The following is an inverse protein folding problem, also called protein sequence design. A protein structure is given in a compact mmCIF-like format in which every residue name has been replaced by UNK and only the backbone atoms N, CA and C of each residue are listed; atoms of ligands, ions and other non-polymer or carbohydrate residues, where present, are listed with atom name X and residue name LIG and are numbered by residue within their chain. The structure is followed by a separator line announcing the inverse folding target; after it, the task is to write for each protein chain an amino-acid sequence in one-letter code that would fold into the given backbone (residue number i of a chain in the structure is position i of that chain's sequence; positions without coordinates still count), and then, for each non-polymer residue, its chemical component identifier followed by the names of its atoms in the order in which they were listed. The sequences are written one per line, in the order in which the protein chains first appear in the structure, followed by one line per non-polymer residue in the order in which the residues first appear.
data_IF_594030506853
#
_entry.id   IF_594030506853
#
_cell.length_a   1.000
_cell.length_b   1.000
_cell.length_c   1.000
_cell.angle_alpha   90.00
_cell.angle_beta   90.00
_cell.angle_gamma   90.00
#
_symmetry.space_group_name_H-M   'P 1'
#
loop_
_entity.id
_entity.type
_entity.pdbx_description
1 polymer ?
#
# COMPACT_ATOMS: atom_id res chain seq x y z
N UNK A 1 3.77 8.80 -2.59
CA UNK A 1 3.54 8.17 -4.06
C UNK A 1 2.60 7.23 -3.77
N UNK A 2 1.13 7.11 -4.09
CA UNK A 2 0.11 6.23 -3.79
C UNK A 2 0.46 4.53 -4.60
N UNK A 3 0.59 3.24 -3.56
CA UNK A 3 0.94 2.22 -3.74
C UNK A 3 0.03 1.44 -5.17
N UNK A 4 -1.82 2.26 -5.08
CA UNK A 4 -2.16 2.38 -5.96
C UNK A 4 -2.02 2.74 -7.13
N UNK A 5 -1.38 3.72 -7.49
CA UNK A 5 -1.38 4.20 -8.73
C UNK A 5 0.10 2.83 -9.59
N UNK A 6 1.22 2.82 -8.47
CA UNK A 6 2.15 1.88 -9.10
C UNK A 6 1.57 0.43 -9.31
N UNK A 7 0.49 0.43 -8.72
CA UNK A 7 -0.56 -1.04 -9.66
C UNK A 7 -1.13 -0.84 -10.49
N UNK A 8 -1.80 0.62 -10.43
CA UNK A 8 -2.47 0.42 -12.04
C UNK A 8 -1.96 0.55 -13.06
N UNK A 9 -0.41 1.09 -12.97
CA UNK A 9 0.83 1.58 -14.03
C UNK A 9 1.07 0.09 -14.39
N UNK A 10 1.33 -1.40 -13.27
CA UNK A 10 1.88 -2.28 -13.62
C UNK A 10 0.80 -2.62 -14.46
N UNK A 11 -0.63 -3.03 -13.48
CA UNK A 11 -1.71 -3.85 -14.27
C UNK A 11 -1.72 -3.30 -15.96
N UNK A 12 -1.42 -1.98 -16.37
CA UNK A 12 -1.59 -1.47 -17.62
C UNK A 12 -0.60 -1.38 -18.38
N UNK A 13 0.55 -2.20 -18.03
CA UNK A 13 1.64 -2.29 -18.94
C UNK A 13 1.45 -3.68 -18.85
N UNK A 14 1.23 -4.42 -18.39
CA UNK A 14 1.13 -6.11 -18.01
C UNK A 14 0.29 -6.76 -19.20
N UNK A 15 -1.43 -5.53 -19.52
CA UNK A 15 -2.03 -6.02 -20.39
C UNK A 15 -1.59 -5.91 -22.37
N UNK A 16 -0.99 -4.73 -22.20
CA UNK A 16 -0.22 -4.88 -23.59
C UNK A 16 0.68 -4.17 -23.54
N UNK A 17 2.28 -4.09 -23.67
CA UNK A 17 3.06 -3.35 -23.65
C UNK A 17 2.78 -1.78 -24.79
N UNK A 18 2.98 -0.53 -24.25
CA UNK A 18 2.30 0.67 -24.67
C UNK A 18 3.62 1.48 -24.22
N UNK A 19 3.15 2.40 -24.97
CA UNK A 19 3.97 4.17 -24.82
C UNK A 19 3.13 5.00 -23.95
N UNK A 20 4.25 5.79 -23.11
CA UNK A 20 3.53 6.46 -22.28
C UNK A 20 2.73 7.28 -21.89
N UNK A 21 2.59 7.99 -23.53
CA UNK A 21 1.23 9.11 -23.73
C UNK A 21 -0.18 7.69 -24.30
N UNK A 22 -0.12 6.74 -24.47
CA UNK A 22 -0.93 5.68 -23.95
C UNK A 22 -1.51 4.98 -22.80
N UNK A 23 0.02 5.02 -21.81
CA UNK A 23 -0.95 4.54 -20.52
C UNK A 23 -0.83 6.31 -19.60
N UNK A 24 -0.21 7.05 -19.72
CA UNK A 24 -1.19 8.36 -19.44
C UNK A 24 -2.41 8.21 -19.52
N UNK A 25 -3.28 8.21 -20.91
CA UNK A 25 -4.47 8.14 -21.58
C UNK A 25 -5.50 6.70 -20.49
N UNK A 26 -4.57 5.80 -20.44
CA UNK A 26 -5.08 4.27 -19.67
C UNK A 26 -5.73 4.75 -18.50
N UNK A 27 -4.58 5.53 -17.31
CA UNK A 27 -4.78 5.85 -16.08
C UNK A 27 -5.58 6.99 -16.04
N UNK A 28 -6.00 7.51 -16.90
CA UNK A 28 -6.68 8.56 -16.80
C UNK A 28 -5.68 10.15 -15.95
N UNK A 29 -4.45 10.53 -16.22
CA UNK A 29 -3.31 10.89 -16.01
C UNK A 29 -2.47 11.53 -16.95
N UNK A 30 -1.62 13.14 -16.10
CA UNK A 30 -1.13 13.78 -16.96
C UNK A 30 0.08 13.02 -17.12
N UNK A 31 0.51 13.08 -18.66
CA UNK A 31 1.72 12.66 -19.26
C UNK A 31 3.15 13.03 -18.39
N UNK A 32 3.36 13.83 -17.70
CA UNK A 32 4.25 13.94 -16.62
C UNK A 32 4.16 13.13 -15.69
N UNK A 33 3.07 13.31 -14.94
CA UNK A 33 3.20 12.15 -13.70
C UNK A 33 3.28 10.97 -13.74
N UNK A 34 2.96 10.41 -14.98
CA UNK A 34 3.30 9.40 -15.53
C UNK A 34 4.88 8.77 -16.45
N UNK A 35 5.43 9.93 -16.46
CA UNK A 35 6.65 9.87 -17.22
C UNK A 35 7.91 9.81 -15.65
N UNK A 36 7.13 10.34 -14.57
CA UNK A 36 8.04 10.42 -13.39
C UNK A 36 7.78 9.31 -12.81
N UNK A 37 6.51 8.57 -13.02
CA UNK A 37 6.18 7.17 -12.36
C UNK A 37 7.23 5.97 -13.27
N UNK A 38 6.97 5.94 -14.34
CA UNK A 38 7.99 5.16 -15.08
C UNK A 38 8.93 5.06 -14.82
N UNK A 39 9.45 6.78 -14.44
CA UNK A 39 11.35 6.54 -14.48
C UNK A 39 11.29 5.89 -12.56
N UNK A 40 11.01 6.60 -12.06
CA UNK A 40 11.17 5.93 -10.33
C UNK A 40 10.89 4.05 -10.16
N UNK A 41 10.01 3.82 -11.09
CA UNK A 41 9.65 2.56 -10.78
C UNK A 41 10.53 1.58 -11.56
N UNK A 42 11.23 1.79 -12.49
CA UNK A 42 12.51 1.99 -13.76
C UNK A 42 13.83 1.83 -13.08
N UNK A 43 14.05 2.63 -12.27
CA UNK A 43 15.07 2.86 -10.96
C UNK A 43 15.03 1.80 -9.92
N UNK A 44 13.42 1.39 -9.93
CA UNK A 44 13.60 0.22 -8.48
C UNK A 44 13.30 -0.70 -9.39
N UNK A 45 13.66 -1.04 -10.95
CA UNK A 45 14.12 -2.33 -11.52
C UNK A 45 12.06 -3.46 -11.82
N UNK A 46 11.24 -2.48 -11.46
CA UNK A 46 9.87 -2.52 -11.38
C UNK A 46 9.38 -2.64 -12.44
N UNK A 47 9.66 -1.79 -14.06
CA UNK A 47 9.47 -1.77 -15.30
C UNK A 47 10.79 -1.96 -15.93
N UNK A 48 10.56 -2.09 -16.81
CA UNK A 48 11.97 -1.63 -18.24
C UNK A 48 10.94 -0.89 -19.60
N UNK A 49 12.28 -0.54 -20.28
CA UNK A 49 11.56 0.31 -21.52
C UNK A 49 12.25 -0.29 -22.50
N UNK A 50 11.66 -0.95 -23.28
CA UNK A 50 11.66 -1.30 -24.33
C UNK A 50 12.02 -0.60 -25.66
N UNK A 51 12.82 -0.10 -26.23
CA UNK A 51 12.47 0.12 -27.71
C UNK A 51 12.05 -0.77 -28.88
N UNK A 52 10.82 -0.66 -29.49
CA UNK A 52 10.61 -1.52 -30.59
C UNK A 52 10.68 -0.92 -32.02
N UNK A 53 11.84 -1.38 -32.85
CA UNK A 53 12.33 -1.20 -34.25
C UNK A 53 10.83 -1.65 -34.94
N UNK A 54 9.70 -0.94 -35.11
CA UNK A 54 8.94 -1.21 -36.25
C UNK A 54 9.67 -1.51 -37.78
N UNK A 55 8.94 -2.13 -38.50
CA UNK A 55 9.55 -3.02 -39.88
C UNK A 55 9.30 -1.63 -40.78
N UNK A 56 10.37 -1.17 -41.20
CA UNK A 56 10.39 -0.56 -42.84
C UNK A 56 10.05 1.10 -42.77
N UNK A 57 9.18 1.59 -41.93
CA UNK A 57 8.89 3.30 -41.73
C UNK A 57 8.54 3.77 -40.44
N UNK A 58 9.00 4.45 -39.44
CA UNK A 58 8.35 5.10 -38.59
C UNK A 58 9.71 5.63 -37.78
N UNK A 59 9.24 6.50 -36.36
CA UNK A 59 9.48 6.86 -35.08
C UNK A 59 9.46 5.22 -34.15
N UNK A 60 10.46 4.97 -33.37
CA UNK A 60 10.69 4.17 -32.72
C UNK A 60 10.20 4.14 -31.55
N UNK A 61 9.25 3.48 -31.29
CA UNK A 61 8.30 3.38 -29.94
C UNK A 61 8.84 2.78 -28.97
N UNK A 62 9.33 3.46 -27.61
CA UNK A 62 9.29 3.07 -26.23
C UNK A 62 8.14 2.64 -25.87
N UNK A 63 8.21 1.21 -25.70
CA UNK A 63 7.03 0.57 -24.93
C UNK A 63 7.83 -0.17 -23.45
N UNK A 64 6.93 0.30 -22.56
CA UNK A 64 6.73 0.28 -21.03
C UNK A 64 6.45 -1.74 -20.96
N UNK A 65 7.38 -1.86 -20.46
CA UNK A 65 6.67 -4.27 -19.77
C UNK A 65 6.85 -3.75 -18.44
N UNK A 66 6.13 -4.35 -17.58
CA UNK A 66 6.80 -5.15 -16.06
C UNK A 66 8.08 -5.42 -16.33
N UNK A 67 9.14 -5.93 -15.60
CA UNK A 67 9.82 -7.18 -15.06
C UNK A 67 9.21 -8.37 -14.29
N UNK A 68 10.07 -9.85 -14.60
CA UNK A 68 9.39 -10.39 -13.16
C UNK A 68 9.04 -9.64 -11.72
N UNK A 69 10.45 -8.73 -11.11
CA UNK A 69 10.09 -8.09 -10.04
C UNK A 69 8.83 -7.31 -9.51
N UNK A 70 8.43 -6.53 -10.88
CA UNK A 70 7.37 -5.60 -11.24
C UNK A 70 6.03 -6.56 -11.42
N UNK A 71 6.28 -7.87 -11.55
CA UNK A 71 5.35 -8.40 -11.53
C UNK A 71 4.92 -9.62 -10.24
N UNK A 72 5.82 -9.40 -9.16
CA UNK A 72 5.90 -10.37 -8.34
C UNK A 72 5.24 -9.08 -7.23
N UNK A 73 5.70 -7.76 -7.51
CA UNK A 73 4.97 -6.73 -6.59
C UNK A 73 3.49 -6.89 -6.83
N UNK A 74 2.91 -6.72 -8.40
CA UNK A 74 1.53 -6.77 -8.41
C UNK A 74 1.25 -7.69 -7.61
N UNK A 75 1.36 -9.01 -7.88
CA UNK A 75 1.02 -10.35 -7.31
C UNK A 75 0.90 -10.48 -5.52
N UNK A 76 1.91 -9.56 -5.03
CA UNK A 76 1.82 -9.48 -3.63
C UNK A 76 1.01 -8.37 -3.33
N UNK A 77 1.10 -7.11 -4.28
CA UNK A 77 -0.43 -6.11 -4.03
C UNK A 77 -1.50 -6.63 -4.20
N UNK A 78 -1.79 -7.58 -4.38
CA UNK A 78 -3.05 -8.34 -4.94
C UNK A 78 -3.40 -9.28 -3.34
N UNK A 79 -2.52 -9.81 -2.95
CA UNK A 79 -2.86 -10.25 -1.75
C UNK A 79 -3.21 -9.52 -0.78
N UNK A 80 -1.98 -8.86 -0.31
CA UNK A 80 -2.56 -7.59 0.20
C UNK A 80 -4.13 -6.64 0.12
N UNK A 81 -4.20 -6.84 -1.01
CA UNK A 81 -5.68 -5.81 -1.13
C UNK A 81 -6.96 -6.78 -0.84
N UNK A 82 -6.63 -8.33 -1.09
CA UNK A 82 -7.36 -9.49 -0.34
C UNK A 82 -7.48 -9.34 1.38
N UNK A 83 -6.46 -8.51 2.03
CA UNK A 83 -6.27 -8.64 3.39
C UNK A 83 -6.60 -7.47 3.68
N UNK A 84 -7.60 -6.58 3.40
CA UNK A 84 -7.79 -5.22 4.22
C UNK A 84 -7.36 -4.95 5.57
N UNK A 85 -6.63 -4.76 6.12
CA UNK A 85 -6.46 -4.16 7.53
C UNK A 85 -7.65 -2.81 7.71
N UNK A 86 -8.87 -3.26 8.53
CA UNK A 86 -10.07 -2.45 8.86
C UNK A 86 -9.53 -1.03 9.56
N UNK A 87 -8.66 -1.46 10.14
CA UNK A 87 -7.39 -0.64 11.44
C UNK A 87 -7.24 0.17 10.49
N UNK A 88 -7.23 1.49 11.20
CA UNK A 88 -6.42 2.79 11.24
C UNK A 88 -4.56 2.68 11.84
N UNK A 89 -3.58 2.94 11.15
CA UNK A 89 -2.76 3.04 11.67
C UNK A 89 -2.76 3.63 13.15
N UNK A 90 -3.44 4.54 13.43
CA UNK A 90 -3.85 4.76 14.73
C UNK A 90 -4.00 3.66 16.05
N UNK A 91 -5.03 3.13 15.54
CA UNK A 91 -5.42 1.80 16.08
C UNK A 91 -4.56 0.84 16.74
N UNK A 92 -3.77 0.65 15.39
CA UNK A 92 -2.61 -0.45 15.44
C UNK A 92 -1.44 0.07 16.12
N UNK A 93 -0.63 1.40 16.27
CA UNK A 93 0.19 1.88 16.93
C UNK A 93 -0.43 1.71 18.76
N UNK A 94 -1.72 2.20 18.71
CA UNK A 94 -2.47 2.07 20.17
C UNK A 94 -2.10 0.76 21.00
N UNK A 95 -2.81 -0.19 20.04
CA UNK A 95 -2.92 -1.56 20.18
C UNK A 95 -1.49 -2.05 21.00
N UNK A 96 -0.63 -2.14 19.86
CA UNK A 96 1.16 -2.34 20.00
C UNK A 96 1.09 -1.76 21.33
N UNK A 97 1.09 -0.76 22.03
CA UNK A 97 1.30 0.36 23.70
C UNK A 97 0.40 -0.45 24.49
N UNK A 98 -0.41 -1.04 24.00
CA UNK A 98 -1.63 -1.42 25.33
C UNK A 98 -0.58 -3.00 25.32
N UNK A 99 -0.26 -3.70 24.11
CA UNK A 99 -0.02 -4.91 24.47
C UNK A 99 1.29 -4.70 25.59
N UNK A 100 2.62 -3.90 25.15
CA UNK A 100 3.54 -3.37 26.39
C UNK A 100 3.09 -3.05 27.56
N UNK A 101 2.24 -2.55 27.37
CA UNK A 101 1.62 -1.91 28.59
C UNK A 101 1.05 -3.22 30.08
N UNK A 102 0.33 -3.91 29.03
CA UNK A 102 -0.39 -5.04 29.73
C UNK A 102 0.75 -6.06 30.08
N UNK A 103 2.29 -6.19 29.08
CA UNK A 103 3.58 -7.00 29.40
C UNK A 103 3.87 -6.73 30.61
N UNK A 104 4.02 -5.18 30.77
CA UNK A 104 4.51 -4.48 32.01
C UNK A 104 3.87 -5.13 33.22
N UNK A 105 2.53 -4.90 33.16
CA UNK A 105 1.54 -5.01 34.25
C UNK A 105 1.79 -6.52 34.66
N UNK A 106 1.66 -7.45 34.14
CA UNK A 106 1.72 -8.53 34.03
C UNK A 106 3.58 -9.27 34.52
N UNK A 107 4.22 -8.72 34.29
CA UNK A 107 5.69 -8.65 34.66
C UNK A 107 5.92 -8.04 36.32
N UNK A 108 4.69 -7.43 37.07
CA UNK A 108 4.31 -7.02 38.27
C UNK A 108 3.38 -8.33 39.30
N UNK A 109 3.46 -9.34 38.65
CA UNK A 109 2.23 -9.68 39.02
C UNK A 109 0.65 -9.30 38.66
N UNK A 110 0.53 -8.25 38.24
CA UNK A 110 -0.64 -7.81 38.17
C UNK A 110 -1.61 -8.30 36.88
N UNK A 111 -2.73 -8.90 37.12
CA UNK A 111 -3.46 -8.91 36.07
C UNK A 111 -4.40 -7.90 35.00
N UNK A 112 -3.68 -7.92 33.51
CA UNK A 112 -4.20 -6.76 33.04
C UNK A 112 -5.44 -6.66 33.39
N UNK A 113 -6.50 -8.04 32.80
CA UNK A 113 -7.82 -8.03 32.64
C UNK A 113 -8.62 -7.34 34.15
N UNK A 114 -7.88 -7.84 35.37
CA UNK A 114 -9.17 -7.50 36.52
C UNK A 114 -8.85 -6.00 37.11
N UNK A 115 -7.56 -5.70 36.22
CA UNK A 115 -7.49 -4.28 36.70
C UNK A 115 -8.02 -3.30 35.61
N UNK A 116 -8.31 -3.67 34.31
CA UNK A 116 -9.42 -3.01 33.24
C UNK A 116 -10.98 -2.96 33.96
N UNK A 117 -11.51 -4.26 34.42
CA UNK A 117 -12.91 -4.39 35.08
C UNK A 117 -13.20 -3.80 36.22
N UNK A 118 -11.72 -3.22 37.51
CA UNK A 118 -12.08 -2.60 38.21
C UNK A 118 -11.99 -0.87 37.62
N UNK A 119 -11.30 -1.05 36.69
CA UNK A 119 -11.09 1.28 36.30
C UNK A 119 -12.73 0.75 35.47
N UNK A 120 -13.19 -0.36 34.20
CA UNK A 120 -14.44 0.30 34.23
C UNK A 120 -16.08 0.03 35.23
N UNK A 121 -15.60 -0.36 36.34
CA UNK A 121 -16.42 -0.42 37.50
C UNK A 121 -16.87 0.65 37.79
N UNK A 122 -14.99 1.95 38.19
CA UNK A 122 -14.87 2.73 39.28
C UNK A 122 -15.73 3.83 37.75
N UNK A 123 -15.54 4.17 36.63
CA UNK A 123 -16.20 5.11 35.68
C UNK A 123 -17.50 4.82 35.63
N UNK A 124 -17.71 3.67 35.68
CA UNK A 124 -19.73 2.74 35.35
C UNK A 124 -20.63 4.13 37.15
N UNK A 125 -19.25 3.90 37.71
CA UNK A 125 -20.20 4.56 39.61
C UNK A 125 -20.19 6.01 39.18
N UNK A 126 -18.57 6.63 38.93
CA UNK A 126 -19.04 8.33 38.73
C UNK A 126 -19.99 8.59 37.16
N UNK A 127 -20.01 8.05 36.52
CA UNK A 127 -21.06 8.08 35.05
C UNK A 127 -22.36 7.95 36.24
N UNK A 128 -23.21 6.94 36.94
CA UNK A 128 -23.99 6.63 37.32
C UNK A 128 -24.65 7.83 38.70
N UNK A 129 -23.27 8.73 39.61
CA UNK A 129 -23.23 9.76 40.35
C UNK A 129 -23.59 10.99 40.22
N UNK A 130 -23.18 10.98 38.79
CA UNK A 130 -23.45 12.39 37.86
C UNK A 130 -24.98 12.73 37.60
N UNK A 131 -25.46 11.78 37.83
CA UNK A 131 -27.41 12.37 37.44
C UNK A 131 -27.75 12.69 38.60
#
# INVERSE_FOLDING_TARGET
MSLEMRAALLKAAKRSPAGVGELARRLHRRTEVVVSLIREMAEEGLLERRTEKRGKRGRPRALVTPTPLGEDYLDAYRALELKPLRSRRTDLVRAAGDGEYAARLEARGLSPFDLFMELNSLVGRVEKGST
#
